data_IF_583456626627
#
_entry.id   IF_583456626627
#
_cell.length_a   1.000
_cell.length_b   1.000
_cell.length_c   1.000
_cell.angle_alpha   90.00
_cell.angle_beta   90.00
_cell.angle_gamma   90.00
#
_symmetry.space_group_name_H-M   'P 1'
#
loop_
_entity.id
_entity.type
_entity.pdbx_description
1 polymer ?
#
# COMPACT_ATOMS: atom_id res chain seq x y z
N UNK A 1 -20.00 -9.61 -14.71
CA UNK A 1 -19.26 -8.15 -14.32
C UNK A 1 -19.83 -7.18 -14.49
N UNK A 2 -20.11 -5.87 -13.94
CA UNK A 2 -20.66 -4.89 -14.13
C UNK A 2 -19.67 -3.68 -14.68
N UNK A 3 -20.24 -2.14 -15.16
CA UNK A 3 -19.56 -1.75 -15.80
C UNK A 3 -18.59 -0.78 -14.63
N UNK A 4 -18.47 -0.93 -13.19
CA UNK A 4 -18.27 -0.81 -11.77
C UNK A 4 -16.95 -1.67 -12.07
N UNK A 5 -17.26 -2.80 -12.06
CA UNK A 5 -15.81 -3.62 -11.85
C UNK A 5 -14.83 -3.75 -12.69
N UNK A 6 -15.40 -3.27 -14.00
CA UNK A 6 -13.82 -3.00 -14.75
C UNK A 6 -13.13 -2.09 -15.11
N UNK A 7 -14.03 -1.14 -14.36
CA UNK A 7 -13.30 -0.03 -14.05
C UNK A 7 -12.18 0.13 -13.31
N UNK A 8 -12.24 -0.46 -12.15
CA UNK A 8 -11.18 -0.76 -10.70
C UNK A 8 -10.11 -1.65 -11.28
N UNK A 9 -10.22 -2.59 -12.16
CA UNK A 9 -8.88 -3.62 -12.76
C UNK A 9 -8.26 -2.44 -13.66
N UNK A 10 -9.05 -1.57 -14.71
CA UNK A 10 -8.36 -0.63 -15.59
C UNK A 10 -7.85 0.23 -14.85
N UNK A 11 -8.17 1.03 -14.05
CA UNK A 11 -7.40 1.60 -13.13
C UNK A 11 -6.24 0.87 -12.39
N UNK A 12 -6.36 0.28 -11.91
CA UNK A 12 -4.82 -1.10 -11.47
C UNK A 12 -4.31 -1.02 -12.30
N UNK A 13 -4.47 -1.47 -13.45
CA UNK A 13 -3.73 -1.53 -14.63
C UNK A 13 -2.44 -0.04 -15.16
N UNK A 14 -3.77 0.69 -15.01
CA UNK A 14 -3.06 2.28 -15.89
C UNK A 14 -2.48 2.65 -14.49
N UNK A 15 -2.44 2.52 -13.32
CA UNK A 15 -1.42 2.95 -11.94
C UNK A 15 -0.21 2.28 -12.11
N UNK A 16 -0.30 0.69 -12.50
CA UNK A 16 0.65 -0.25 -12.78
C UNK A 16 1.75 0.25 -13.80
N UNK A 17 1.27 0.44 -14.99
CA UNK A 17 1.81 1.17 -16.02
C UNK A 17 2.55 2.38 -15.32
N UNK A 18 1.90 3.52 -14.94
CA UNK A 18 2.43 5.04 -14.83
C UNK A 18 3.71 4.39 -13.46
N UNK A 19 3.69 3.40 -12.34
CA UNK A 19 4.40 3.26 -11.59
C UNK A 19 5.78 2.46 -12.12
N UNK A 20 5.42 1.56 -13.02
CA UNK A 20 6.87 1.35 -13.40
C UNK A 20 7.14 2.39 -14.48
N UNK A 21 6.57 3.24 -15.57
CA UNK A 21 7.41 4.12 -15.41
C UNK A 21 8.29 5.21 -14.90
N UNK A 22 7.68 5.31 -13.36
CA UNK A 22 8.53 6.10 -12.78
C UNK A 22 9.56 5.45 -12.09
N UNK A 23 9.82 4.12 -12.20
CA UNK A 23 10.83 3.67 -11.81
C UNK A 23 12.05 3.16 -12.40
N UNK A 24 11.31 3.37 -14.18
CA UNK A 24 12.33 3.11 -15.22
C UNK A 24 11.43 3.36 -16.18
N UNK A 25 12.00 4.62 -16.55
CA UNK A 25 11.36 5.80 -17.96
C UNK A 25 10.75 5.18 -19.46
N UNK A 26 12.18 3.96 -19.45
CA UNK A 26 11.63 2.65 -20.76
C UNK A 26 10.65 2.08 -20.67
N UNK A 27 9.64 1.85 -18.89
CA UNK A 27 8.62 0.80 -18.90
C UNK A 27 7.35 1.04 -19.65
N UNK A 28 7.03 0.36 -20.91
CA UNK A 28 6.66 0.68 -21.51
C UNK A 28 5.50 -0.09 -21.82
N UNK A 29 4.34 -0.03 -22.62
CA UNK A 29 2.58 -0.58 -22.19
C UNK A 29 2.91 -2.24 -22.85
N UNK A 30 4.01 -2.41 -23.30
CA UNK A 30 4.59 -3.47 -24.22
C UNK A 30 5.13 -4.66 -23.41
N UNK A 31 5.90 -3.87 -22.29
CA UNK A 31 6.51 -4.45 -20.62
C UNK A 31 5.38 -4.64 -19.93
N UNK A 32 4.35 -4.04 -20.08
CA UNK A 32 3.30 -3.96 -18.69
C UNK A 32 2.65 -5.16 -19.44
N UNK A 33 2.71 -4.96 -20.53
CA UNK A 33 1.62 -6.53 -21.51
C UNK A 33 2.55 -7.82 -21.31
N UNK A 34 3.29 -7.86 -21.34
CA UNK A 34 4.34 -9.34 -21.83
C UNK A 34 4.27 -9.54 -19.74
N UNK A 35 4.38 -8.59 -18.97
CA UNK A 35 4.49 -9.29 -17.42
C UNK A 35 3.63 -9.77 -17.22
N UNK A 36 1.74 -8.87 -17.44
CA UNK A 36 0.74 -9.54 -17.41
C UNK A 36 -0.07 -10.80 -18.47
N UNK A 37 0.96 -11.02 -19.29
CA UNK A 37 0.87 -12.11 -20.05
C UNK A 37 -0.07 -12.24 -21.06
N UNK A 38 -0.22 -10.52 -21.34
CA UNK A 38 -1.36 -9.98 -22.72
C UNK A 38 -0.85 -9.60 -23.48
N UNK A 39 -1.69 -9.60 -24.79
CA UNK A 39 -0.84 -8.87 -26.00
C UNK A 39 -0.72 -7.42 -25.86
N UNK A 40 -0.20 -6.79 -26.62
CA UNK A 40 -0.17 -5.27 -26.27
C UNK A 40 -1.50 -4.46 -26.65
N UNK A 41 -1.49 -5.32 -27.78
CA UNK A 41 -3.46 -4.45 -28.38
C UNK A 41 -4.53 -4.93 -27.13
N UNK A 42 -4.25 -6.22 -26.64
CA UNK A 42 -5.65 -6.62 -25.77
C UNK A 42 -5.59 -5.22 -24.52
N UNK A 43 -3.93 -5.45 -24.41
CA UNK A 43 -4.02 -4.28 -22.99
C UNK A 43 -3.93 -2.81 -23.32
N UNK A 44 -3.85 -2.53 -24.49
CA UNK A 44 -4.67 -1.24 -24.82
C UNK A 44 -5.87 -1.20 -24.96
N UNK A 45 -6.76 -1.99 -25.20
CA UNK A 45 -7.93 -1.92 -25.41
C UNK A 45 -8.74 -2.24 -24.19
N UNK A 46 -7.98 -2.89 -23.18
CA UNK A 46 -8.73 -3.05 -21.49
C UNK A 46 -8.36 -1.86 -20.96
N UNK A 47 -7.11 -1.01 -21.24
CA UNK A 47 -7.27 0.14 -20.58
C UNK A 47 -8.06 1.66 -21.18
N UNK A 48 -8.24 1.48 -22.98
CA UNK A 48 -9.40 2.16 -23.12
C UNK A 48 -10.77 1.76 -22.83
N UNK A 49 -11.11 0.66 -22.03
CA UNK A 49 -12.69 0.17 -22.21
C UNK A 49 -13.56 -0.52 -23.35
N UNK A 50 -12.66 -1.18 -24.08
CA UNK A 50 -13.25 -1.43 -25.08
C UNK A 50 -13.31 -2.84 -25.17
N UNK A 51 -12.50 -3.48 -24.25
CA UNK A 51 -12.46 -4.69 -24.10
C UNK A 51 -12.41 -5.15 -22.61
N UNK A 52 -13.03 -5.95 -21.82
CA UNK A 52 -13.45 -6.56 -20.64
C UNK A 52 -12.62 -7.88 -20.29
N UNK A 53 -11.69 -8.24 -19.34
CA UNK A 53 -11.90 -9.46 -18.85
C UNK A 53 -12.99 -10.01 -18.36
N UNK A 54 -12.56 -11.53 -18.34
CA UNK A 54 -13.49 -12.02 -17.74
C UNK A 54 -12.19 -12.63 -15.73
N UNK A 55 -13.17 -12.70 -14.87
CA UNK A 55 -12.69 -13.26 -13.55
C UNK A 55 -11.02 -14.21 -13.52
N UNK A 56 -11.50 -14.83 -14.58
CA UNK A 56 -10.19 -15.70 -14.57
C UNK A 56 -8.95 -15.13 -15.12
N UNK A 57 -9.10 -14.68 -16.03
CA UNK A 57 -8.36 -13.76 -16.87
C UNK A 57 -7.79 -12.97 -15.88
N UNK A 58 -8.32 -12.13 -15.49
CA UNK A 58 -8.10 -11.21 -14.65
C UNK A 58 -7.07 -11.47 -13.81
N UNK A 59 -7.48 -12.72 -12.90
CA UNK A 59 -6.45 -13.34 -11.66
C UNK A 59 -5.38 -13.74 -12.59
N UNK A 60 -5.51 -14.16 -13.92
CA UNK A 60 -4.29 -14.87 -13.95
C UNK A 60 -3.10 -13.41 -14.54
N UNK A 61 -3.77 -12.91 -15.11
CA UNK A 61 -2.31 -11.46 -15.23
C UNK A 61 -2.38 -10.86 -13.71
N UNK A 62 -3.05 -10.23 -13.00
CA UNK A 62 -2.65 -10.07 -11.73
C UNK A 62 -1.53 -11.23 -11.15
N UNK A 63 -1.52 -12.86 -11.19
CA UNK A 63 -1.11 -13.63 -10.46
C UNK A 63 0.43 -13.25 -11.60
N UNK A 64 0.72 -13.20 -12.72
CA UNK A 64 1.92 -12.99 -14.04
C UNK A 64 2.86 -11.54 -13.47
N UNK A 65 1.83 -10.64 -12.64
CA UNK A 65 2.03 -9.40 -12.54
C UNK A 65 3.18 -9.44 -11.32
N UNK A 66 3.04 -10.36 -10.65
CA UNK A 66 3.58 -10.81 -8.74
C UNK A 66 2.46 -10.19 -8.08
N UNK A 67 1.19 -9.74 -7.90
CA UNK A 67 0.54 -9.55 -7.04
C UNK A 67 0.00 -9.99 -6.34
N UNK A 68 0.26 -10.33 -5.07
CA UNK A 68 -0.06 -11.53 -4.00
C UNK A 68 -1.33 -12.45 -4.23
N UNK A 69 -1.55 -13.57 -4.06
CA UNK A 69 -3.09 -14.54 -4.02
C UNK A 69 -3.89 -13.62 -3.37
N UNK A 70 -4.18 -12.97 -2.23
CA UNK A 70 -4.73 -12.17 -0.96
C UNK A 70 -5.31 -11.28 -2.00
N UNK A 71 -4.11 -10.21 -2.23
CA UNK A 71 -4.47 -9.03 -3.13
C UNK A 71 -5.64 -8.77 -4.62
N UNK A 72 -4.96 -10.19 -5.03
CA UNK A 72 -5.88 -11.04 -6.61
C UNK A 72 -7.31 -11.31 -6.09
N UNK A 73 -6.98 -11.96 -5.08
CA UNK A 73 -8.60 -12.22 -4.42
C UNK A 73 -9.55 -11.68 -4.09
N UNK A 74 -8.89 -10.37 -3.09
CA UNK A 74 -9.48 -9.53 -3.15
C UNK A 74 -10.01 -8.62 -4.19
N UNK A 75 -8.80 -8.33 -5.09
CA UNK A 75 -9.80 -7.51 -6.48
C UNK A 75 -10.42 -8.10 -6.98
N UNK A 76 -10.61 -9.24 -7.04
CA UNK A 76 -11.71 -10.50 -7.89
C UNK A 76 -12.91 -10.18 -7.25
N UNK A 77 -12.71 -10.54 -5.87
CA UNK A 77 -14.40 -9.92 -5.43
C UNK A 77 -14.82 -9.13 -4.79
N UNK A 78 -14.05 -7.89 -4.91
CA UNK A 78 -14.43 -6.53 -5.32
C UNK A 78 -15.55 -6.66 -6.60
N UNK A 79 -14.60 -6.99 -7.85
CA UNK A 79 -15.42 -7.41 -8.98
C UNK A 79 -16.84 -8.07 -8.81
N UNK A 80 -16.86 -9.22 -8.10
CA UNK A 80 -17.78 -10.21 -8.49
C UNK A 80 -18.69 -10.09 -7.23
N UNK A 81 -18.65 -9.39 -6.35
CA UNK A 81 -19.73 -8.77 -4.87
C UNK A 81 -20.65 -8.23 -5.72
N UNK A 82 -21.36 -8.69 -6.34
CA UNK A 82 -22.93 -8.44 -6.87
C UNK A 82 -23.96 -8.71 -5.92
N UNK A 83 -24.72 -7.35 -5.69
CA UNK A 83 -26.34 -7.23 -5.49
C UNK A 83 -27.07 -7.18 -4.29
N UNK A 84 -25.98 -7.49 -3.10
CA UNK A 84 -26.99 -7.56 -1.76
C UNK A 84 -26.12 -6.54 -0.47
N UNK A 85 -25.10 -5.80 -0.85
CA UNK A 85 -24.44 -5.13 -0.04
C UNK A 85 -24.73 -3.94 -0.28
N UNK A 86 -25.06 -2.93 0.08
CA UNK A 86 -25.43 -1.20 0.30
C UNK A 86 -23.73 -0.57 -0.47
N UNK A 87 -23.69 0.00 -1.43
CA UNK A 87 -22.77 0.05 -2.11
C UNK A 87 -21.52 1.05 -1.57
N UNK A 88 -22.31 1.90 -0.32
CA UNK A 88 -21.58 2.64 0.75
C UNK A 88 -20.38 1.60 1.47
N UNK A 89 -21.27 0.33 1.70
CA UNK A 89 -20.34 -0.44 2.60
C UNK A 89 -19.19 -1.32 2.07
N UNK A 90 -19.69 -1.74 0.73
CA UNK A 90 -18.67 -2.21 -0.57
C UNK A 90 -17.97 -1.66 -0.31
N UNK A 91 -17.74 0.00 -0.84
CA UNK A 91 -16.60 0.87 -0.56
C UNK A 91 -15.69 1.37 0.11
N UNK A 92 -16.55 1.46 1.54
CA UNK A 92 -16.00 1.59 2.94
C UNK A 92 -14.91 0.16 2.96
N UNK A 93 -15.10 -1.10 2.82
CA UNK A 93 -14.67 -2.04 3.14
C UNK A 93 -13.51 -1.96 2.06
N UNK A 94 -13.32 -1.75 0.79
CA UNK A 94 -12.33 -1.63 -0.24
C UNK A 94 -11.06 -0.62 0.25
N UNK A 95 -11.55 0.40 1.03
CA UNK A 95 -11.34 1.87 1.19
C UNK A 95 -10.12 1.30 2.40
N UNK A 96 -10.46 0.45 3.06
CA UNK A 96 -10.15 0.05 4.39
C UNK A 96 -8.76 -0.84 4.27
N UNK A 97 -9.63 -1.75 3.39
CA UNK A 97 -8.51 -2.84 3.05
C UNK A 97 -7.05 -2.48 1.83
N UNK A 98 -6.97 -1.05 1.31
CA UNK A 98 -6.18 -0.13 0.65
C UNK A 98 -5.13 0.45 1.47
N UNK A 99 -6.10 1.01 2.62
CA UNK A 99 -5.32 1.64 4.00
C UNK A 99 -4.21 1.21 4.37
N UNK A 100 -4.71 -0.45 4.61
CA UNK A 100 -3.68 -1.39 5.05
C UNK A 100 -2.64 -1.69 4.54
N UNK A 101 -3.44 -2.21 2.64
CA UNK A 101 -2.26 -3.01 2.02
C UNK A 101 -1.16 -2.30 1.42
N UNK A 102 -1.20 -0.77 0.57
CA UNK A 102 -0.82 0.01 0.29
C UNK A 102 0.44 0.86 1.76
N UNK A 103 1.52 1.11 1.47
CA UNK A 103 2.03 1.94 2.45
C UNK A 103 2.07 3.01 2.21
N UNK A 104 2.15 4.03 1.66
CA UNK A 104 2.19 5.06 1.01
C UNK A 104 0.87 5.96 1.48
N UNK A 105 -0.23 5.51 1.93
CA UNK A 105 -1.42 6.05 2.61
C UNK A 105 -1.34 6.39 4.23
N UNK A 106 -0.46 5.66 4.82
CA UNK A 106 0.55 6.33 6.30
C UNK A 106 1.45 7.56 6.14
N UNK A 107 2.34 6.91 5.21
CA UNK A 107 3.48 8.20 4.89
C UNK A 107 2.52 9.45 4.29
N UNK A 108 1.42 9.10 3.49
CA UNK A 108 0.58 10.25 3.63
C UNK A 108 0.12 11.14 4.51
N UNK A 109 -0.34 10.15 5.41
CA UNK A 109 -0.82 10.80 7.28
C UNK A 109 -0.07 10.99 8.24
N UNK A 110 1.18 10.82 8.07
CA UNK A 110 2.53 11.17 8.51
C UNK A 110 3.20 12.22 7.89
N UNK A 111 2.85 12.60 6.57
CA UNK A 111 3.24 13.80 5.88
C UNK A 111 2.41 15.06 5.87
N UNK A 112 0.90 14.76 6.66
CA UNK A 112 0.23 15.40 6.86
C UNK A 112 0.42 16.30 8.15
N UNK A 113 1.44 15.83 8.89
CA UNK A 113 1.53 15.99 10.10
C UNK A 113 3.23 16.80 9.91
N UNK A 114 4.03 17.14 8.72
CA UNK A 114 4.64 17.86 8.51
C UNK A 114 4.81 19.35 8.83
N UNK A 115 5.82 20.06 9.13
CA UNK A 115 5.63 21.42 9.08
C UNK A 115 5.55 22.17 7.84
N UNK A 116 5.98 21.44 6.84
CA UNK A 116 5.86 22.47 5.24
C UNK A 116 4.51 21.52 4.74
N UNK A 117 4.26 20.67 5.19
CA UNK A 117 2.80 20.03 4.27
C UNK A 117 2.43 21.06 3.64
N UNK A 118 2.38 20.49 2.27
CA UNK A 118 1.40 21.42 0.99
C UNK A 118 -0.16 20.50 1.03
N UNK A 119 -1.09 20.70 0.71
CA UNK A 119 -2.44 20.28 0.49
C UNK A 119 -1.96 20.16 -1.20
N UNK A 120 -1.31 19.31 -1.73
CA UNK A 120 -0.96 19.58 -3.42
C UNK A 120 -0.63 17.88 -3.31
N UNK A 121 -1.51 17.19 -4.59
CA UNK A 121 -0.83 15.80 -5.29
C UNK A 121 0.52 16.07 -5.65
N UNK A 122 0.68 16.90 -6.12
CA UNK A 122 1.92 16.80 -7.20
C UNK A 122 3.34 17.20 -5.86
N UNK A 123 3.35 17.74 -5.02
CA UNK A 123 3.92 18.53 -3.33
C UNK A 123 3.79 16.51 -3.08
N UNK A 124 3.30 15.94 -2.65
CA UNK A 124 3.23 14.70 -1.86
C UNK A 124 3.05 13.21 -3.03
N UNK A 125 3.07 13.41 -4.30
CA UNK A 125 3.58 12.34 -4.98
C UNK A 125 5.14 12.56 -5.17
N UNK A 126 5.87 13.97 -5.32
CA UNK A 126 7.18 14.46 -5.32
C UNK A 126 8.10 13.80 -3.92
N UNK A 127 7.51 14.09 -2.70
CA UNK A 127 7.81 13.99 -1.75
C UNK A 127 7.90 12.06 -0.83
N UNK A 128 7.37 11.41 -1.56
CA UNK A 128 6.76 10.41 -1.51
C UNK A 128 7.46 9.06 -2.32
N UNK A 129 7.52 9.82 -3.55
CA UNK A 129 8.09 9.02 -5.24
C UNK A 129 6.72 8.39 -5.34
N UNK A 130 5.87 8.73 -5.71
CA UNK A 130 4.39 7.52 -6.31
C UNK A 130 3.90 8.98 -7.34
N UNK A 131 3.50 8.01 -7.85
CA UNK A 131 2.53 8.74 -8.86
C UNK A 131 1.66 9.83 -8.89
N UNK A 132 0.92 11.06 -9.35
CA UNK A 132 0.36 11.71 -9.40
C UNK A 132 -1.55 11.03 -8.87
N UNK A 133 -1.71 10.17 -10.02
CA UNK A 133 -3.02 9.80 -9.97
C UNK A 133 -3.16 8.85 -8.55
N UNK A 134 -2.04 7.83 -7.93
CA UNK A 134 -2.29 7.12 -6.87
C UNK A 134 -2.37 8.24 -5.94
N UNK A 135 -1.26 8.95 -5.73
CA UNK A 135 -1.69 10.19 -4.35
C UNK A 135 -3.33 11.01 -4.84
N UNK A 136 -3.78 11.02 -5.65
CA UNK A 136 -5.43 11.52 -5.39
C UNK A 136 -6.18 10.76 -5.22
N UNK A 137 -6.02 9.20 -5.45
CA UNK A 137 -6.94 8.02 -4.90
C UNK A 137 -6.72 7.74 -3.77
N UNK A 138 -5.13 8.03 -2.85
CA UNK A 138 -4.90 7.98 -1.73
C UNK A 138 -5.83 8.80 -0.93
N UNK A 139 -5.51 9.94 -1.09
CA UNK A 139 -6.11 11.32 -0.42
C UNK A 139 -7.76 11.21 -0.22
N UNK A 140 -8.38 10.82 -1.78
CA UNK A 140 -10.09 10.56 -1.93
C UNK A 140 -10.04 9.14 -0.88
N UNK A 141 -9.67 8.56 -1.05
CA UNK A 141 -9.70 7.61 0.08
C UNK A 141 -9.43 7.99 1.73
N UNK A 142 -8.88 8.07 1.65
CA UNK A 142 -8.52 8.74 3.19
C UNK A 142 -9.49 9.98 3.31
N UNK A 143 -9.90 10.68 2.52
CA UNK A 143 -11.29 11.57 3.17
C UNK A 143 -12.20 10.91 3.45
N UNK A 144 -12.46 9.57 2.34
CA UNK A 144 -13.91 8.78 2.75
C UNK A 144 -14.18 8.38 4.02
N UNK A 145 -12.51 7.98 4.62
CA UNK A 145 -12.13 7.21 5.80
C UNK A 145 -12.54 7.90 6.94
N UNK A 146 -12.82 9.21 6.62
CA UNK A 146 -12.44 10.56 7.83
C UNK A 146 -10.85 10.38 8.10
N UNK A 147 -10.06 9.90 7.38
CA UNK A 147 -8.56 10.00 8.59
C UNK A 147 -7.94 11.62 7.91
N UNK A 148 -8.79 12.37 6.78
CA UNK A 148 -8.23 13.52 6.25
C UNK A 148 -9.92 14.65 6.42
N UNK A 149 -9.70 15.63 6.89
CA UNK A 149 -10.74 16.48 6.76
C UNK A 149 -10.73 17.53 5.70
N UNK A 150 -11.23 18.43 5.38
CA UNK A 150 -11.04 20.06 5.21
C UNK A 150 -11.30 20.80 5.80
N UNK A 151 -10.49 21.92 6.33
CA UNK A 151 -10.84 23.08 7.41
C UNK A 151 -11.48 23.79 6.74
N UNK A 152 -12.28 24.94 7.82
CA UNK A 152 -12.63 26.32 6.56
C UNK A 152 -12.25 26.90 6.05
N UNK A 153 -10.56 26.75 5.78
CA UNK A 153 -10.20 27.13 4.79
C UNK A 153 -9.95 25.96 3.41
N UNK A 154 -10.76 25.47 3.28
CA UNK A 154 -10.29 24.24 2.38
C UNK A 154 -9.46 23.06 2.40
N UNK A 155 -8.38 23.82 3.13
CA UNK A 155 -6.75 22.47 3.09
C UNK A 155 -6.96 21.54 3.60
N UNK A 156 -6.50 20.34 3.76
CA UNK A 156 -6.70 19.27 4.29
C UNK A 156 -5.60 19.38 5.21
N UNK A 157 -5.96 18.29 6.80
CA UNK A 157 -5.84 18.37 7.83
C UNK A 157 -6.18 16.88 8.88
N UNK A 158 -4.89 16.49 8.83
CA UNK A 158 -5.20 14.93 9.63
C UNK A 158 -6.08 15.26 10.96
N UNK A 159 -6.92 14.39 10.93
CA UNK A 159 -8.16 14.17 12.10
C UNK A 159 -7.78 13.50 13.41
N UNK A 160 -6.59 12.91 13.18
CA UNK A 160 -6.48 12.03 14.41
C UNK A 160 -7.17 10.82 14.95
N UNK A 161 -8.23 10.59 13.67
CA UNK A 161 -9.17 9.61 14.07
C UNK A 161 -8.74 7.71 13.78
N UNK A 162 -9.03 6.79 15.07
CA UNK A 162 -8.53 5.97 15.20
C UNK A 162 -9.64 4.61 13.93
N UNK A 163 -8.62 4.79 12.87
CA UNK A 163 -9.51 3.84 12.43
C UNK A 163 -9.46 2.56 12.49
N UNK A 164 -10.75 1.74 12.72
CA UNK A 164 -11.22 0.27 13.09
C UNK A 164 -11.59 -0.23 11.90
N UNK A 165 -10.66 -1.49 11.55
CA UNK A 165 -10.63 -2.50 10.46
C UNK A 165 -11.53 -3.75 11.17
N UNK A 166 -11.84 -4.67 10.26
CA UNK A 166 -12.18 -6.19 10.73
C UNK A 166 -11.34 -7.02 10.33
N UNK A 167 -10.89 -8.04 11.54
CA UNK A 167 -9.75 -8.83 11.65
C UNK A 167 -9.36 -9.68 10.04
N UNK A 168 -10.27 -10.03 9.47
CA UNK A 168 -10.29 -10.56 8.52
C UNK A 168 -9.45 -9.83 7.56
N UNK A 169 -9.43 -8.29 7.12
CA UNK A 169 -9.41 -7.15 6.29
C UNK A 169 -7.75 -7.26 6.48
N UNK A 170 -7.70 -6.66 8.29
CA UNK A 170 -6.42 -6.55 8.35
C UNK A 170 -5.28 -7.64 8.24
N UNK A 171 -5.47 -8.88 8.29
CA UNK A 171 -4.66 -10.08 8.12
C UNK A 171 -4.19 -10.09 6.64
N UNK A 172 -4.97 -9.50 5.93
CA UNK A 172 -4.67 -9.59 4.31
C UNK A 172 -4.23 -8.39 3.90
N UNK A 173 -4.46 -7.59 4.31
CA UNK A 173 -3.40 -6.01 4.20
C UNK A 173 -2.51 -6.19 4.61
N UNK A 174 -1.83 -6.37 5.98
CA UNK A 174 -0.80 -6.54 6.69
C UNK A 174 -0.05 -6.92 6.02
N UNK A 175 -0.32 -8.76 5.14
CA UNK A 175 1.16 -8.98 4.88
C UNK A 175 1.21 -8.59 3.55
N UNK A 176 0.42 -7.97 2.19
CA UNK A 176 0.72 -6.92 1.42
C UNK A 176 1.57 -6.23 2.14
N UNK A 177 1.54 -5.12 2.58
CA UNK A 177 2.18 -3.77 3.30
C UNK A 177 3.50 -4.50 3.84
N UNK A 178 3.59 -5.18 4.35
CA UNK A 178 5.01 -6.08 4.91
C UNK A 178 6.06 -6.61 3.77
N UNK A 179 5.04 -7.17 2.41
CA UNK A 179 6.26 -7.33 1.63
C UNK A 179 6.41 -6.00 0.49
N UNK A 180 5.51 -4.67 0.39
CA UNK A 180 5.87 -3.27 -0.22
C UNK A 180 6.96 -3.00 0.76
N UNK A 181 7.10 -2.64 2.07
CA UNK A 181 8.29 -2.38 2.70
C UNK A 181 9.39 -2.91 2.84
N UNK A 182 9.16 -4.07 2.36
CA UNK A 182 10.55 -4.79 2.11
C UNK A 182 10.90 -4.54 0.68
N UNK A 183 10.06 -4.49 -0.04
CA UNK A 183 10.97 -3.83 -0.94
C UNK A 183 11.52 -2.30 -1.35
N UNK A 184 10.72 -1.32 -0.21
CA UNK A 184 11.42 -0.39 0.11
C UNK A 184 12.62 0.00 0.68
N UNK A 185 12.80 -0.98 1.76
CA UNK A 185 13.75 -0.92 2.44
C UNK A 185 15.07 -1.86 1.50
N UNK A 186 14.92 -2.46 1.02
CA UNK A 186 16.19 -2.86 0.01
C UNK A 186 15.96 -1.89 -0.86
N UNK A 187 15.02 -1.13 -1.70
CA UNK A 187 15.82 -0.25 -2.42
C UNK A 187 16.54 1.03 -1.75
N UNK A 188 16.17 1.24 -0.17
CA UNK A 188 16.78 2.57 0.11
C UNK A 188 18.09 2.21 0.74
N UNK A 189 18.81 0.62 0.36
CA UNK A 189 20.41 0.34 0.88
C UNK A 189 20.88 0.96 -0.65
N UNK A 190 20.38 1.18 -1.69
CA UNK A 190 20.85 1.72 -2.80
C UNK A 190 20.52 3.41 -2.71
N UNK A 191 19.84 3.83 -2.37
CA UNK A 191 19.28 5.17 -3.01
C UNK A 191 19.29 6.36 -1.37
N UNK A 192 19.33 5.80 -0.23
CA UNK A 192 19.72 7.09 0.78
C UNK A 192 21.43 6.23 1.36
N UNK A 193 21.61 7.61 1.64
CA UNK A 193 23.09 7.46 2.14
C UNK A 193 23.38 6.98 3.80
N UNK A 194 24.16 6.57 4.62
CA UNK A 194 24.41 6.01 6.00
C UNK A 194 23.85 6.65 7.07
N UNK A 195 23.60 8.24 6.60
CA UNK A 195 23.36 9.12 7.61
C UNK A 195 22.10 9.11 7.59
N UNK A 196 21.05 8.99 6.49
CA UNK A 196 19.87 8.64 6.18
C UNK A 196 19.19 7.70 6.44
N UNK A 197 19.59 6.95 6.69
CA UNK A 197 19.10 5.06 6.87
C UNK A 197 19.91 4.55 8.37
N UNK A 198 19.64 3.79 8.85
CA UNK A 198 19.94 2.79 9.50
C UNK A 198 19.51 1.58 9.06
N UNK A 199 20.53 0.28 9.06
CA UNK A 199 19.93 -1.17 9.38
C UNK A 199 20.69 -1.86 10.58
N UNK A 200 19.72 -2.60 11.47
CA UNK A 200 20.18 -3.05 12.09
C UNK A 200 20.23 -4.69 12.54
N UNK A 201 20.89 -5.75 12.85
CA UNK A 201 20.16 -7.03 12.91
C UNK A 201 20.93 -8.01 13.91
N UNK A 202 20.35 -8.90 14.59
CA UNK A 202 21.08 -9.97 15.47
C UNK A 202 21.20 -10.85 14.82
N UNK A 203 21.31 -12.06 15.01
CA UNK A 203 21.38 -13.48 15.00
C UNK A 203 21.52 -14.36 16.13
N UNK A 204 20.58 -14.94 16.95
CA UNK A 204 20.59 -15.16 18.16
C UNK A 204 19.96 -17.07 18.29
N UNK A 205 20.25 -17.79 18.81
CA UNK A 205 19.53 -19.11 19.27
C UNK A 205 18.68 -18.51 20.18
N UNK A 206 17.80 -19.00 20.26
CA UNK A 206 16.50 -18.43 21.48
C UNK A 206 15.36 -20.23 21.20
N UNK A 207 14.86 -20.23 22.30
CA UNK A 207 13.76 -21.10 22.86
C UNK A 207 12.49 -20.74 21.96
N UNK A 208 12.16 -21.44 20.98
CA UNK A 208 10.55 -20.78 20.30
C UNK A 208 9.58 -20.84 21.71
N UNK A 209 9.69 -21.03 22.62
CA UNK A 209 8.87 -20.89 24.17
C UNK A 209 8.67 -19.54 23.82
N UNK A 210 9.86 -19.08 23.97
CA UNK A 210 10.04 -17.61 24.51
C UNK A 210 9.54 -16.06 23.36
N UNK A 211 9.12 -16.91 22.55
CA UNK A 211 8.73 -16.12 21.20
C UNK A 211 7.37 -15.12 21.75
N UNK A 212 6.67 -15.31 22.23
CA UNK A 212 5.44 -14.51 23.12
C UNK A 212 6.15 -13.16 23.67
N UNK A 213 6.96 -13.52 24.22
CA UNK A 213 8.16 -12.53 25.16
C UNK A 213 8.77 -11.78 24.50
N UNK A 214 9.41 -12.55 23.16
CA UNK A 214 10.66 -11.14 22.41
C UNK A 214 9.34 -10.61 21.63
N UNK A 215 7.89 -11.14 20.94
CA UNK A 215 7.16 -10.18 20.10
C UNK A 215 6.27 -9.21 21.10
N UNK A 216 6.66 -9.37 22.54
CA UNK A 216 6.33 -8.40 23.47
C UNK A 216 7.34 -7.09 23.58
N UNK A 217 8.38 -7.61 23.91
CA UNK A 217 9.36 -6.30 23.99
C UNK A 217 10.00 -5.60 22.75
N UNK A 218 9.76 -6.17 21.17
CA UNK A 218 9.65 -5.84 20.30
C UNK A 218 7.97 -4.75 20.45
N UNK A 219 6.80 -4.71 20.72
CA UNK A 219 6.08 -3.73 20.72
C UNK A 219 6.27 -2.65 22.13
N UNK A 220 6.64 -3.23 22.98
CA UNK A 220 7.00 -2.32 24.08
C UNK A 220 8.08 -0.98 23.70
N UNK A 221 9.34 -1.51 23.15
CA UNK A 221 9.95 -0.70 22.21
C UNK A 221 9.66 -0.17 20.96
N UNK A 222 8.61 -0.28 20.27
CA UNK A 222 8.10 0.43 18.99
C UNK A 222 7.81 1.64 19.68
N UNK A 223 6.58 1.04 20.89
CA UNK A 223 5.64 2.37 21.62
C UNK A 223 6.70 3.61 21.96
N UNK A 224 7.92 2.87 23.07
CA UNK A 224 8.26 4.04 23.99
C UNK A 224 9.27 4.41 22.95
N UNK A 225 9.91 4.25 21.57
CA UNK A 225 10.37 4.50 20.30
C UNK A 225 9.45 6.09 19.60
N UNK A 226 8.12 5.42 19.35
CA UNK A 226 7.64 5.88 18.39
C UNK A 226 7.11 7.63 19.94
N UNK A 227 7.14 6.97 20.97
CA UNK A 227 6.55 8.12 21.91
C UNK A 227 7.77 9.27 22.35
N UNK A 228 8.63 8.64 22.07
CA UNK A 228 10.02 10.06 22.04
C UNK A 228 10.60 10.48 21.43
N UNK A 229 9.89 10.15 19.76
CA UNK A 229 10.48 11.24 18.64
C UNK A 229 9.24 11.80 17.86
N UNK A 230 8.04 11.18 18.37
CA UNK A 230 7.14 12.00 17.97
C UNK A 230 6.60 13.44 18.80
N UNK A 231 7.17 13.60 20.10
CA UNK A 231 7.37 14.67 20.64
C UNK A 231 7.81 16.28 19.93
N UNK A 232 8.94 16.04 18.76
CA UNK A 232 9.62 17.21 18.47
C UNK A 232 9.39 17.41 17.38
N UNK A 233 9.60 18.68 16.22
CA UNK A 233 9.84 19.08 14.87
C UNK A 233 9.78 18.06 14.22
N UNK A 234 8.26 17.51 13.55
CA UNK A 234 7.68 17.04 12.35
C UNK A 234 8.09 17.45 10.81
N UNK A 235 9.52 17.16 10.60
CA UNK A 235 10.06 17.56 9.22
C UNK A 235 10.20 16.39 7.65
N UNK A 236 10.42 15.49 8.59
CA UNK A 236 10.49 13.87 7.69
C UNK A 236 9.40 12.99 7.94
N UNK A 237 9.28 12.24 6.85
CA UNK A 237 8.66 11.15 7.26
C UNK A 237 9.78 9.62 7.32
N UNK A 238 9.81 9.17 8.50
CA UNK A 238 10.49 8.03 8.80
C UNK A 238 9.47 6.25 8.54
N UNK A 239 9.93 5.39 8.81
CA UNK A 239 9.71 4.18 8.98
C UNK A 239 10.50 3.02 9.30
N UNK A 240 10.21 2.85 11.11
CA UNK A 240 11.00 1.98 11.82
C UNK A 240 10.40 0.28 11.07
N UNK A 241 10.45 -0.68 10.88
CA UNK A 241 10.31 -1.98 10.78
C UNK A 241 11.33 -3.08 11.48
N UNK A 242 10.71 -3.27 11.98
CA UNK A 242 11.43 -4.29 12.62
C UNK A 242 10.87 -6.17 12.40
N UNK A 243 11.63 -7.09 12.14
CA UNK A 243 11.36 -8.56 12.11
C UNK A 243 12.08 -9.56 12.67
N UNK A 244 11.31 -10.36 12.98
CA UNK A 244 11.73 -11.33 13.53
C UNK A 244 11.21 -12.84 13.16
N UNK A 245 12.35 -13.51 12.38
CA UNK A 245 11.99 -14.90 11.54
C UNK A 245 12.72 -15.97 11.80
N UNK A 246 12.14 -16.87 12.03
CA UNK A 246 13.35 -18.09 11.99
C UNK A 246 14.19 -18.60 10.81
N UNK A 247 15.53 -18.36 11.15
CA UNK A 247 16.41 -18.85 10.23
C UNK A 247 16.40 -20.07 9.75
N UNK A 248 16.17 -21.37 10.99
CA UNK A 248 16.14 -22.60 11.34
C UNK A 248 14.83 -23.17 11.21
N UNK A 249 15.14 -24.45 10.61
CA UNK A 249 13.23 -25.10 10.48
C UNK A 249 13.14 -25.40 12.21
N UNK A 250 12.07 -25.27 11.93
CA UNK A 250 11.52 -25.27 13.65
C UNK A 250 10.93 -26.95 13.47
N UNK A 251 11.50 -27.22 14.16
CA UNK A 251 11.08 -28.60 14.63
C UNK A 251 9.61 -29.24 15.34
N UNK A 252 8.83 -29.54 15.23
CA UNK A 252 7.60 -29.94 15.60
C UNK A 252 7.49 -30.08 17.10
#
# INVERSE_FOLDING_TARGET
>A
MGASDQKELREFLQDALTQGRLRNPSFSLRALAKKAGLSPAALSEILSGKRKLTPERASLALTKMGIPPEKTDFILKSLTAQKNTNPSHQQLSIDQFYLIADWYHFAILSLGETEDFQDSPEWISKRLNISIPTTIKALERLERLGAFKRNKQGNLVVTGVQLTTPDEIIHRGIKQQHAEILELCKNSLDQHSLEQRDFLGVTMAMDPKDLPLAKKMLRDFLAKFCNKLEQGQKKEVYRLNLQLIPLSDLKP
#
